data_IF_737187879311
#
_entry.id   IF_737187879311
#
_cell.length_a   1.000
_cell.length_b   1.000
_cell.length_c   1.000
_cell.angle_alpha   90.00
_cell.angle_beta   90.00
_cell.angle_gamma   90.00
#
_symmetry.space_group_name_H-M   'P 1'
#
loop_
_entity.id
_entity.type
_entity.pdbx_description
1 polymer ?
#
# COMPACT_ATOMS: atom_id res chain seq x y z
N UNK A 1 53.46 42.45 -26.98
CA UNK A 1 53.82 41.85 -28.04
C UNK A 1 55.27 40.92 -27.40
N UNK A 2 56.06 39.86 -28.04
CA UNK A 2 56.78 38.76 -27.46
C UNK A 2 58.06 39.69 -27.34
N UNK A 3 58.44 40.00 -26.23
CA UNK A 3 59.85 40.34 -26.25
C UNK A 3 61.05 39.32 -26.43
N UNK A 4 60.58 38.04 -26.39
CA UNK A 4 61.89 37.23 -27.49
C UNK A 4 61.92 37.59 -28.98
N UNK A 5 61.00 38.11 -29.62
CA UNK A 5 60.97 38.55 -30.82
C UNK A 5 61.21 40.20 -31.09
N UNK A 6 61.48 40.72 -29.52
CA UNK A 6 62.35 42.61 -30.07
C UNK A 6 63.15 42.62 -30.64
N UNK A 7 64.06 43.08 -31.66
CA UNK A 7 64.81 43.44 -32.36
C UNK A 7 65.42 44.25 -31.71
N UNK A 8 66.87 44.48 -31.43
CA UNK A 8 67.45 45.77 -30.47
C UNK A 8 67.77 46.49 -31.59
N UNK A 9 67.36 48.16 -31.28
CA UNK A 9 67.74 49.23 -32.17
C UNK A 9 69.45 49.06 -32.21
N UNK A 10 69.54 49.72 -33.83
CA UNK A 10 70.94 49.89 -33.51
C UNK A 10 71.44 51.60 -33.52
N UNK A 11 71.91 51.41 -32.32
CA UNK A 11 72.34 52.74 -31.36
C UNK A 11 73.44 53.87 -32.03
N UNK A 12 73.77 53.80 -33.35
CA UNK A 12 74.59 54.00 -34.28
C UNK A 12 74.18 54.82 -35.15
N UNK A 13 72.92 54.66 -35.24
CA UNK A 13 72.07 54.93 -36.80
C UNK A 13 71.69 56.98 -35.98
N UNK A 14 71.64 58.02 -37.23
CA UNK A 14 71.65 58.57 -37.16
C UNK A 14 69.91 59.60 -36.02
N UNK A 15 69.12 58.32 -36.15
CA UNK A 15 67.88 58.76 -35.52
C UNK A 15 67.86 58.66 -34.05
N UNK A 16 69.32 58.03 -33.41
CA UNK A 16 69.37 58.28 -31.71
C UNK A 16 70.58 59.05 -31.39
N UNK A 17 70.68 59.96 -32.34
CA UNK A 17 71.28 61.22 -32.11
C UNK A 17 71.01 61.74 -30.95
N UNK A 18 69.92 62.25 -30.68
CA UNK A 18 69.78 63.02 -29.80
C UNK A 18 69.96 62.76 -28.06
N UNK A 19 69.37 61.05 -28.11
CA UNK A 19 69.82 60.11 -26.94
C UNK A 19 70.90 59.89 -26.57
N UNK A 20 71.88 59.91 -27.64
CA UNK A 20 73.24 60.08 -27.79
C UNK A 20 73.80 61.08 -27.09
N UNK A 21 73.65 62.05 -27.30
CA UNK A 21 73.85 63.59 -27.09
C UNK A 21 73.60 64.20 -25.33
N UNK A 22 72.42 63.68 -25.08
CA UNK A 22 72.29 63.72 -23.75
C UNK A 22 73.13 63.31 -22.68
N UNK A 23 73.48 61.79 -23.38
CA UNK A 23 74.75 60.82 -22.02
C UNK A 23 76.25 61.83 -22.69
N UNK A 24 76.09 62.61 -24.14
CA UNK A 24 77.57 63.32 -24.33
C UNK A 24 77.97 64.47 -23.19
N UNK A 25 76.20 65.46 -23.18
CA UNK A 25 76.57 66.46 -22.63
C UNK A 25 76.42 66.07 -20.92
N UNK A 26 76.40 64.77 -20.58
CA UNK A 26 76.95 64.43 -19.09
C UNK A 26 78.18 63.77 -19.23
N UNK A 27 79.11 63.86 -20.13
CA UNK A 27 80.57 63.82 -19.79
C UNK A 27 80.71 61.98 -20.18
N UNK A 28 79.98 61.66 -21.16
CA UNK A 28 80.08 60.63 -21.88
C UNK A 28 80.62 60.66 -23.14
N UNK A 29 81.99 59.91 -23.37
CA UNK A 29 82.24 59.41 -24.85
C UNK A 29 80.85 58.83 -25.95
N UNK A 30 81.14 59.63 -27.03
CA UNK A 30 80.43 59.08 -27.87
C UNK A 30 79.71 57.19 -28.03
N UNK A 31 81.26 56.58 -27.52
CA UNK A 31 81.33 55.03 -27.84
C UNK A 31 80.69 54.58 -26.33
N UNK A 32 80.93 55.49 -25.61
CA UNK A 32 80.38 54.77 -23.73
C UNK A 32 78.98 55.25 -24.51
N UNK A 33 78.33 56.54 -24.67
CA UNK A 33 76.82 56.81 -25.00
C UNK A 33 75.91 55.55 -25.44
N UNK A 34 76.37 55.13 -26.38
CA UNK A 34 76.40 53.78 -26.97
C UNK A 34 76.19 52.87 -26.63
N UNK A 35 77.24 52.47 -25.87
CA UNK A 35 77.22 50.81 -24.96
C UNK A 35 76.26 51.20 -23.58
N UNK A 36 75.96 52.61 -22.74
CA UNK A 36 74.83 52.59 -22.33
C UNK A 36 73.54 52.50 -22.44
N UNK A 37 73.31 53.03 -23.89
CA UNK A 37 71.83 52.55 -24.25
C UNK A 37 71.62 51.39 -25.02
N UNK A 38 72.63 50.92 -25.09
CA UNK A 38 72.57 49.33 -25.62
C UNK A 38 72.48 48.46 -24.27
N UNK A 39 73.10 48.62 -23.01
CA UNK A 39 73.32 48.05 -21.49
C UNK A 39 71.47 48.21 -21.25
N UNK A 40 71.31 49.39 -21.17
CA UNK A 40 69.95 49.82 -20.63
C UNK A 40 68.90 48.92 -21.52
N UNK A 41 68.79 49.17 -23.04
CA UNK A 41 67.48 48.14 -23.65
C UNK A 41 67.61 46.88 -23.44
N UNK A 42 69.21 46.18 -23.36
CA UNK A 42 69.44 44.65 -22.88
C UNK A 42 68.87 44.78 -21.36
N UNK A 43 68.98 45.16 -20.51
CA UNK A 43 68.36 45.20 -18.77
C UNK A 43 66.43 45.48 -19.43
N UNK A 44 66.33 46.35 -20.01
CA UNK A 44 64.72 46.49 -19.88
C UNK A 44 64.19 44.99 -20.62
N UNK A 45 64.24 44.71 -21.97
CA UNK A 45 63.98 43.50 -22.26
C UNK A 45 64.09 42.52 -21.84
N UNK A 46 65.74 42.15 -21.20
CA UNK A 46 65.44 41.17 -20.02
C UNK A 46 64.70 40.85 -19.11
N UNK A 47 64.52 42.24 -18.60
CA UNK A 47 63.37 41.93 -17.83
C UNK A 47 61.84 42.04 -18.48
N UNK A 48 61.75 42.20 -19.07
CA UNK A 48 60.44 41.69 -19.93
C UNK A 48 60.02 40.36 -20.61
N UNK A 49 61.37 39.89 -21.14
CA UNK A 49 61.15 38.59 -20.87
C UNK A 49 60.53 37.83 -19.98
N UNK A 50 61.57 38.17 -18.55
CA UNK A 50 61.33 37.60 -17.34
C UNK A 50 59.56 37.82 -16.96
N UNK A 51 59.52 38.99 -17.18
CA UNK A 51 57.50 39.51 -16.87
C UNK A 51 56.58 38.61 -17.67
N UNK A 52 57.38 38.39 -18.92
CA UNK A 52 56.47 37.37 -19.87
C UNK A 52 56.46 35.91 -20.03
N UNK A 53 57.59 35.29 -19.51
CA UNK A 53 58.01 33.73 -18.64
C UNK A 53 56.85 33.82 -17.99
N UNK A 54 56.57 34.76 -16.85
CA UNK A 54 56.22 34.43 -15.64
C UNK A 54 54.38 34.36 -15.87
N UNK A 55 54.33 35.01 -16.58
CA UNK A 55 52.61 35.54 -17.07
C UNK A 55 52.42 34.55 -18.03
N UNK A 56 53.13 33.58 -18.81
CA UNK A 56 52.86 32.07 -19.78
C UNK A 56 52.58 31.30 -18.05
N UNK A 57 53.74 31.25 -17.60
CA UNK A 57 53.53 30.35 -16.56
C UNK A 57 52.59 30.26 -15.44
N UNK A 58 52.08 31.49 -15.19
CA UNK A 58 50.44 31.87 -14.41
C UNK A 58 49.22 31.01 -15.37
N UNK A 59 49.63 31.69 -16.99
CA UNK A 59 48.51 31.30 -17.35
C UNK A 59 48.42 29.76 -17.97
N UNK A 60 49.57 29.02 -17.63
CA UNK A 60 49.44 27.19 -17.89
C UNK A 60 48.32 27.23 -16.55
N UNK A 61 49.46 27.17 -15.35
CA UNK A 61 48.34 27.19 -14.10
C UNK A 61 47.37 27.35 -13.92
N UNK A 62 46.71 28.57 -14.32
CA UNK A 62 45.03 28.83 -14.58
C UNK A 62 44.34 27.67 -15.05
N UNK A 63 45.45 27.25 -16.31
CA UNK A 63 44.73 26.33 -17.51
C UNK A 63 44.42 25.10 -16.54
N UNK A 64 45.61 24.75 -15.93
CA UNK A 64 45.54 23.48 -15.41
C UNK A 64 44.53 23.28 -14.28
N UNK A 65 44.09 24.24 -13.22
CA UNK A 65 43.64 25.07 -11.89
C UNK A 65 42.19 24.12 -12.92
N UNK A 66 41.46 25.15 -13.88
CA UNK A 66 40.72 25.43 -14.55
C UNK A 66 40.09 23.55 -15.22
N UNK A 67 41.04 22.93 -15.54
CA UNK A 67 40.76 21.68 -16.18
C UNK A 67 40.42 20.39 -15.07
N UNK A 68 41.08 21.06 -13.65
CA UNK A 68 40.92 19.73 -12.54
C UNK A 68 39.85 20.71 -12.11
N UNK A 69 39.19 21.32 -11.97
CA UNK A 69 38.17 22.03 -11.25
C UNK A 69 37.08 21.47 -12.15
N UNK A 70 37.22 21.64 -13.79
CA UNK A 70 35.83 21.12 -14.15
C UNK A 70 36.23 19.48 -14.62
N UNK A 71 36.97 18.72 -14.44
CA UNK A 71 37.54 17.50 -14.08
C UNK A 71 36.83 17.07 -13.13
N UNK A 72 36.71 17.46 -11.49
CA UNK A 72 36.55 17.66 -10.59
C UNK A 72 34.51 17.62 -10.43
N UNK A 73 33.78 18.44 -11.15
CA UNK A 73 32.66 19.28 -11.17
C UNK A 73 32.35 17.45 -11.99
N UNK A 74 33.11 17.00 -13.39
CA UNK A 74 32.52 16.00 -13.76
C UNK A 74 32.19 14.63 -12.92
N UNK A 75 33.19 14.50 -12.10
CA UNK A 75 33.06 13.69 -11.19
C UNK A 75 32.24 13.30 -10.00
N UNK A 76 31.84 14.68 -9.30
CA UNK A 76 31.06 15.30 -8.62
C UNK A 76 29.57 14.96 -9.04
N UNK A 77 29.00 15.08 -10.19
CA UNK A 77 28.19 15.09 -10.76
C UNK A 77 27.51 13.49 -11.40
N UNK A 78 28.86 12.70 -11.39
CA UNK A 78 28.59 11.03 -11.57
C UNK A 78 28.49 10.84 -10.30
N UNK A 79 29.15 10.83 -9.39
CA UNK A 79 29.20 10.20 -8.04
C UNK A 79 27.47 10.86 -7.53
N UNK A 80 27.01 11.77 -7.49
CA UNK A 80 25.84 12.26 -7.34
C UNK A 80 24.58 11.17 -7.82
N UNK A 81 24.75 11.50 -9.17
CA UNK A 81 24.28 10.31 -10.24
C UNK A 81 23.49 9.16 -9.89
N UNK A 82 24.83 8.69 -9.55
CA UNK A 82 25.43 6.96 -8.85
C UNK A 82 24.43 6.82 -7.61
N UNK A 83 24.77 8.18 -6.71
CA UNK A 83 24.09 7.90 -5.58
C UNK A 83 22.49 8.43 -5.73
N UNK A 84 22.08 9.05 -5.99
CA UNK A 84 20.61 8.70 -6.46
C UNK A 84 20.27 7.68 -6.88
N UNK A 85 20.89 6.68 -8.31
CA UNK A 85 20.43 5.62 -8.68
C UNK A 85 20.23 4.39 -7.15
N UNK A 86 21.43 4.76 -6.62
CA UNK A 86 21.51 3.70 -5.38
C UNK A 86 20.56 3.96 -4.37
N UNK A 87 20.33 5.19 -3.96
CA UNK A 87 18.76 5.33 -3.23
C UNK A 87 17.58 5.07 -3.93
N UNK A 88 17.23 5.23 -5.40
CA UNK A 88 16.01 4.43 -5.76
C UNK A 88 16.11 3.23 -5.97
N UNK A 89 17.08 2.48 -6.16
CA UNK A 89 17.55 1.14 -6.04
C UNK A 89 16.82 0.75 -4.56
N UNK A 90 17.60 1.25 -3.34
CA UNK A 90 17.17 1.07 -2.20
C UNK A 90 15.55 1.28 -1.59
N UNK A 91 15.05 2.26 -2.09
CA UNK A 91 13.69 2.98 -1.90
C UNK A 91 12.61 2.00 -2.58
N UNK A 92 12.85 1.94 -4.28
CA UNK A 92 12.22 1.05 -4.52
C UNK A 92 12.65 -0.31 -5.18
N UNK A 93 12.89 -1.41 -4.27
CA UNK A 93 12.76 -2.49 -3.76
C UNK A 93 12.12 -3.37 -5.37
N UNK A 94 11.00 -2.98 -5.15
CA UNK A 94 10.00 -3.70 -5.99
C UNK A 94 10.40 -3.57 -7.59
N UNK A 95 11.10 -2.37 -7.59
CA UNK A 95 11.20 -2.19 -9.68
C UNK A 95 12.71 -2.69 -10.21
N UNK A 96 13.06 -3.53 -8.92
CA UNK A 96 14.32 -3.24 -9.32
C UNK A 96 14.92 -4.83 -8.72
N UNK A 97 13.70 -5.77 -8.56
CA UNK A 97 13.59 -6.88 -7.89
C UNK A 97 14.24 -8.07 -9.17
N UNK A 98 14.82 -9.08 -9.16
CA UNK A 98 15.06 -10.12 -10.21
C UNK A 98 13.90 -10.74 -10.97
N UNK A 99 13.71 -10.29 -12.13
CA UNK A 99 12.61 -11.48 -12.70
C UNK A 99 13.25 -12.51 -13.03
N UNK A 100 12.20 -13.42 -12.45
CA UNK A 100 12.72 -15.21 -12.73
C UNK A 100 11.94 -15.16 -14.06
N UNK A 101 12.56 -15.65 -14.78
CA UNK A 101 12.19 -16.53 -16.42
C UNK A 101 11.67 -17.72 -16.22
N UNK A 102 10.70 -17.66 -15.91
CA UNK A 102 9.60 -18.89 -15.80
C UNK A 102 8.35 -18.77 -16.96
N UNK A 103 7.48 -19.94 -17.27
CA UNK A 103 6.31 -19.87 -18.08
C UNK A 103 5.34 -18.86 -17.17
N UNK A 104 5.01 -17.69 -17.84
CA UNK A 104 3.73 -17.11 -17.63
C UNK A 104 2.57 -17.65 -16.91
N UNK A 105 2.13 -17.79 -15.92
CA UNK A 105 0.90 -18.86 -15.20
C UNK A 105 -0.07 -18.49 -16.19
N UNK A 106 -0.20 -19.25 -16.63
CA UNK A 106 -2.22 -19.64 -17.26
C UNK A 106 -3.07 -19.37 -16.70
N UNK A 107 -3.28 -19.52 -15.14
CA UNK A 107 -4.33 -19.32 -14.46
C UNK A 107 -4.11 -17.75 -14.02
N UNK A 108 -5.23 -17.19 -13.98
CA UNK A 108 -5.47 -15.84 -12.97
C UNK A 108 -4.89 -15.97 -11.35
N UNK A 109 -4.45 -15.00 -11.10
CA UNK A 109 -3.40 -15.04 -9.75
C UNK A 109 -4.54 -14.45 -9.17
N UNK A 110 -5.16 -15.19 -8.49
CA UNK A 110 -6.09 -15.23 -7.40
C UNK A 110 -5.61 -14.09 -6.18
N UNK A 111 -5.67 -13.10 -5.83
CA UNK A 111 -5.30 -12.41 -4.54
C UNK A 111 -6.40 -12.45 -3.58
N UNK A 112 -6.76 -12.75 -2.45
CA UNK A 112 -7.38 -12.54 -1.35
C UNK A 112 -7.27 -11.16 -0.79
N UNK A 113 -8.04 -10.66 -0.10
CA UNK A 113 -7.89 -9.32 0.74
C UNK A 113 -6.66 -8.91 1.42
N UNK A 114 -5.58 -7.58 1.61
CA UNK A 114 -4.65 -7.72 1.73
C UNK A 114 -4.83 -7.90 3.79
N UNK A 115 -6.20 -7.29 4.09
CA UNK A 115 -6.55 -8.07 5.64
C UNK A 115 -6.38 -9.56 5.93
N UNK A 116 -7.15 -10.07 4.96
CA UNK A 116 -6.86 -11.43 5.00
C UNK A 116 -5.62 -12.23 4.77
N UNK A 117 -4.71 -11.72 3.81
CA UNK A 117 -3.68 -12.13 3.74
C UNK A 117 -2.53 -11.72 4.85
N UNK A 118 -2.49 -10.89 5.62
CA UNK A 118 -1.98 -10.97 6.89
C UNK A 118 -2.47 -11.55 8.41
N UNK A 119 -4.14 -11.61 8.22
CA UNK A 119 -4.59 -12.18 9.11
C UNK A 119 -3.47 -14.57 8.77
N UNK A 120 -3.72 -14.08 7.78
CA UNK A 120 -3.48 -15.72 7.27
C UNK A 120 -1.73 -15.83 7.74
N UNK A 121 -1.22 -14.80 7.24
CA UNK A 121 0.17 -15.04 7.40
C UNK A 121 0.70 -15.13 9.44
N UNK A 122 0.23 -14.47 9.68
CA UNK A 122 0.24 -14.61 11.21
C UNK A 122 -0.72 -16.12 11.99
N UNK A 123 -1.06 -16.45 11.36
CA UNK A 123 -1.44 -17.73 11.53
C UNK A 123 -3.08 -17.37 12.69
N UNK A 124 -3.48 -16.24 12.39
CA UNK A 124 -4.67 -15.72 13.26
C UNK A 124 -6.11 -15.99 12.30
N UNK A 125 -7.25 -16.31 13.05
CA UNK A 125 -8.62 -16.38 12.62
C UNK A 125 -8.87 -15.46 11.34
N UNK A 126 -9.30 -15.68 10.12
CA UNK A 126 -9.49 -15.01 9.37
C UNK A 126 -11.29 -15.89 8.54
N UNK A 127 -12.14 -15.10 8.63
CA UNK A 127 -13.20 -15.34 7.96
C UNK A 127 -13.22 -15.76 6.35
N UNK A 128 -13.99 -17.25 6.39
CA UNK A 128 -13.74 -17.48 4.77
C UNK A 128 -14.61 -16.50 4.15
N UNK A 129 -15.33 -15.75 3.86
CA UNK A 129 -16.08 -14.61 3.54
C UNK A 129 -14.30 -14.17 2.34
N UNK A 130 -13.57 -14.28 2.74
CA UNK A 130 -12.50 -13.20 2.02
C UNK A 130 -11.90 -14.00 0.72
N UNK A 131 -12.34 -15.59 0.75
CA UNK A 131 -11.89 -16.60 0.58
C UNK A 131 -12.99 -16.89 -0.64
N UNK A 132 -14.29 -16.38 -0.57
CA UNK A 132 -15.09 -17.00 -1.41
C UNK A 132 -14.83 -16.44 -3.06
N UNK A 133 -15.41 -16.62 -4.07
CA UNK A 133 -15.07 -16.24 -5.36
C UNK A 133 -15.68 -14.79 -5.01
N UNK A 134 -17.03 -14.20 -4.27
CA UNK A 134 -17.45 -13.07 -3.97
C UNK A 134 -16.44 -11.84 -3.63
N UNK A 135 -15.91 -12.60 -1.87
CA UNK A 135 -14.44 -11.72 -1.79
C UNK A 135 -13.63 -11.89 -2.14
N UNK A 136 -12.97 -12.60 -3.16
CA UNK A 136 -11.80 -12.52 -4.54
C UNK A 136 -12.58 -11.44 -5.07
N UNK A 137 -13.00 -11.02 -5.45
CA UNK A 137 -13.72 -10.39 -6.89
C UNK A 137 -13.60 -8.91 -6.30
N UNK A 138 -14.46 -8.63 -4.86
CA UNK A 138 -14.29 -7.59 -3.71
C UNK A 138 -13.01 -7.11 -3.70
N UNK A 139 -12.10 -7.60 -3.26
CA UNK A 139 -10.45 -7.71 -2.97
C UNK A 139 -9.94 -7.07 -4.16
N UNK A 140 -10.14 -7.41 -5.18
CA UNK A 140 -9.37 -7.32 -6.85
C UNK A 140 -9.69 -6.18 -6.95
N UNK A 141 -11.37 -5.50 -7.16
CA UNK A 141 -11.34 -4.43 -7.17
C UNK A 141 -11.04 -3.14 -5.70
N UNK A 142 -10.85 -3.33 -4.83
CA UNK A 142 -10.16 -2.58 -3.61
C UNK A 142 -8.70 -2.65 -4.30
N UNK A 143 -8.34 -3.43 -4.30
CA UNK A 143 -6.74 -3.52 -4.51
C UNK A 143 -6.61 -2.44 -6.20
N UNK A 144 -7.49 -2.36 -6.78
CA UNK A 144 -7.57 -1.25 -8.08
C UNK A 144 -7.59 0.34 -7.61
N UNK A 145 -8.36 0.23 -6.53
CA UNK A 145 -9.42 1.37 -6.47
C UNK A 145 -7.68 2.16 -5.08
N UNK A 146 -7.77 1.36 -4.04
CA UNK A 146 -6.67 2.08 -3.11
C UNK A 146 -5.41 2.62 -3.38
N UNK A 147 -5.06 4.06 -3.10
CA UNK A 147 -3.84 4.31 -2.78
C UNK A 147 -3.44 3.49 -2.07
N UNK A 148 -1.77 3.47 -2.08
CA UNK A 148 -0.74 2.43 -1.53
C UNK A 148 -0.60 3.18 -0.18
N UNK A 149 -0.33 4.43 -0.09
CA UNK A 149 0.10 5.21 1.08
C UNK A 149 -0.98 6.43 1.37
N UNK A 150 -1.87 6.26 0.78
CA UNK A 150 -3.31 7.36 1.38
C UNK A 150 -3.44 6.57 3.19
N UNK A 151 -3.18 7.66 4.14
CA UNK A 151 -3.83 7.31 5.27
C UNK A 151 -4.97 7.78 5.65
N UNK A 152 -6.01 6.33 6.29
CA UNK A 152 -7.24 6.74 7.12
C UNK A 152 -7.07 6.63 8.29
N UNK A 153 -8.03 7.98 9.03
CA UNK A 153 -7.79 7.90 10.21
C UNK A 153 -8.87 7.54 10.57
N UNK A 154 -8.75 6.38 12.06
CA UNK A 154 -9.97 5.44 12.49
C UNK A 154 -9.86 6.10 14.25
N UNK A 155 -10.73 6.58 14.64
CA UNK A 155 -11.07 6.57 16.20
C UNK A 155 -10.96 5.47 16.51
N UNK A 156 -9.71 5.49 17.65
CA UNK A 156 -9.79 4.41 18.78
C UNK A 156 -10.45 4.82 20.04
N UNK A 157 -10.56 3.67 20.62
CA UNK A 157 -11.28 3.58 22.00
C UNK A 157 -11.15 4.03 23.11
N UNK A 158 -9.70 5.06 23.11
CA UNK A 158 -8.99 5.75 24.28
C UNK A 158 -9.47 7.59 23.66
N UNK A 159 -10.02 7.73 22.22
CA UNK A 159 -10.16 9.11 21.79
C UNK A 159 -8.92 9.21 21.11
N UNK A 160 -7.80 8.76 20.90
CA UNK A 160 -6.90 9.44 20.29
C UNK A 160 -6.75 8.53 18.76
N UNK A 161 -7.11 9.73 17.88
CA UNK A 161 -7.01 8.72 16.22
C UNK A 161 -5.96 8.17 16.17
N UNK A 162 -6.03 7.13 15.77
CA UNK A 162 -4.87 5.87 15.00
C UNK A 162 -5.10 6.24 13.20
N UNK A 163 -3.84 6.77 13.07
CA UNK A 163 -3.80 6.91 11.11
C UNK A 163 -3.10 5.48 11.15
N UNK A 164 -3.65 4.61 9.63
CA UNK A 164 -3.49 3.81 9.41
C UNK A 164 -3.80 3.75 7.78
N UNK A 165 -2.63 2.85 6.83
CA UNK A 165 -2.75 3.07 5.62
C UNK A 165 -4.05 2.09 5.19
N UNK A 166 -4.98 3.00 4.05
CA UNK A 166 -5.64 3.00 3.58
C UNK A 166 -6.39 1.44 3.42
N UNK A 167 -5.31 0.52 2.54
CA UNK A 167 -5.09 -0.56 2.36
C UNK A 167 -5.33 -1.29 3.13
N UNK A 168 -5.14 -1.32 4.77
CA UNK A 168 -5.30 -2.18 5.75
C UNK A 168 -6.39 -2.06 6.70
N UNK A 169 -7.51 -0.81 6.33
CA UNK A 169 -8.36 -0.55 6.80
C UNK A 169 -9.83 -1.29 6.17
N UNK A 170 -10.46 -1.74 6.88
CA UNK A 170 -11.42 -2.56 6.18
C UNK A 170 -12.72 -1.36 5.24
N UNK A 171 -12.64 -1.36 4.33
CA UNK A 171 -13.42 -0.41 3.61
C UNK A 171 -14.54 -0.44 4.12
N UNK A 172 -15.40 0.91 4.64
CA UNK A 172 -16.49 1.01 5.49
C UNK A 172 -17.62 1.23 3.74
N UNK A 173 -17.76 0.90 2.85
CA UNK A 173 -18.18 1.22 2.12
C UNK A 173 -19.00 -0.46 1.22
N UNK A 174 -17.52 -0.99 1.85
CA UNK A 174 -17.77 -2.86 1.20
C UNK A 174 -18.73 -3.41 2.01
N UNK A 175 -19.41 -4.32 0.86
CA UNK A 175 -20.68 -5.39 1.56
C UNK A 175 -20.25 -5.86 2.98
N UNK A 176 -20.86 -5.97 3.63
CA UNK A 176 -20.85 -6.75 5.22
C UNK A 176 -20.35 -8.08 5.01
N UNK A 177 -18.80 -8.62 5.53
CA UNK A 177 -18.31 -9.60 5.45
C UNK A 177 -19.27 -10.89 6.04
N UNK A 178 -19.87 -11.89 5.66
CA UNK A 178 -20.24 -12.75 5.97
C UNK A 178 -19.54 -13.36 6.84
N UNK A 179 -20.12 -13.58 8.10
CA UNK A 179 -19.49 -14.44 9.22
C UNK A 179 -19.37 -15.75 8.40
N UNK A 180 -18.61 -17.09 8.55
CA UNK A 180 -18.30 -17.95 8.48
C UNK A 180 -20.04 -19.22 8.24
N UNK A 181 -20.82 -18.47 9.44
CA UNK A 181 -22.00 -19.44 10.13
C UNK A 181 -23.04 -19.42 9.06
N UNK A 182 -23.07 -18.16 8.37
CA UNK A 182 -24.07 -17.45 7.98
C UNK A 182 -23.82 -17.85 6.09
N UNK A 183 -22.89 -18.21 5.89
CA UNK A 183 -22.44 -18.64 4.63
C UNK A 183 -23.04 -19.80 4.07
N UNK A 184 -23.47 -19.91 2.77
CA UNK A 184 -23.79 -20.87 1.84
C UNK A 184 -22.90 -22.19 1.84
N UNK A 185 -23.41 -23.51 1.68
CA UNK A 185 -22.52 -24.39 1.32
C UNK A 185 -21.80 -24.37 0.32
N UNK A 186 -22.30 -23.71 -0.79
CA UNK A 186 -21.56 -22.86 -1.64
C UNK A 186 -19.91 -22.23 -1.91
N UNK A 187 -20.66 -21.23 -1.18
CA UNK A 187 -19.48 -20.33 -0.46
C UNK A 187 -18.80 -21.21 0.07
N UNK A 188 -18.72 -21.73 1.11
CA UNK A 188 -18.10 -22.80 2.11
C UNK A 188 -17.39 -23.52 1.26
N UNK A 189 -18.01 -24.37 0.28
CA UNK A 189 -16.78 -25.15 -0.66
C UNK A 189 -16.13 -24.66 -1.84
N UNK A 190 -16.24 -23.31 -1.95
CA UNK A 190 -15.10 -22.12 -2.85
C UNK A 190 -14.53 -22.04 -1.93
N UNK A 191 -14.64 -21.70 -0.65
CA UNK A 191 -13.47 -21.12 0.20
C UNK A 191 -12.87 -21.82 0.94
N UNK A 192 -13.39 -23.29 1.11
CA UNK A 192 -12.15 -24.06 1.73
C UNK A 192 -11.02 -24.77 1.57
N UNK A 193 -10.71 -24.79 -0.14
CA UNK A 193 -10.19 -25.47 -0.84
C UNK A 193 -9.42 -23.92 -0.89
N UNK A 194 -9.74 -22.69 -1.24
CA UNK A 194 -8.95 -21.48 -1.61
C UNK A 194 -8.21 -21.22 0.05
N UNK A 195 -8.68 -21.48 0.75
CA UNK A 195 -8.01 -21.02 2.32
C UNK A 195 -7.12 -22.24 2.24
N UNK A 196 -7.12 -23.48 1.69
CA UNK A 196 -6.07 -24.38 1.89
C UNK A 196 -4.85 -24.03 1.04
N UNK A 197 -4.97 -23.43 -0.13
CA UNK A 197 -4.12 -23.03 -1.27
C UNK A 197 -2.97 -21.99 -0.55
N UNK A 198 -4.12 -20.73 0.27
CA UNK A 198 -2.86 -20.01 0.58
C UNK A 198 -2.42 -20.17 1.72
N UNK A 199 -2.58 -21.06 2.89
CA UNK A 199 -1.94 -21.72 3.61
C UNK A 199 -0.90 -22.18 3.20
N UNK A 200 -0.71 -23.47 2.34
CA UNK A 200 0.34 -23.75 1.85
C UNK A 200 1.23 -22.79 0.80
N UNK A 201 0.96 -21.44 0.39
CA UNK A 201 1.74 -20.24 -0.37
C UNK A 201 2.07 -19.46 0.84
N UNK A 202 1.84 -19.94 2.07
CA UNK A 202 2.17 -19.25 3.25
C UNK A 202 3.27 -19.66 4.69
N UNK A 203 3.46 -20.89 3.49
CA UNK A 203 4.17 -22.13 4.62
C UNK A 203 3.67 -21.93 5.87
N UNK A 204 2.57 -22.31 6.25
CA UNK A 204 1.68 -23.10 7.27
C UNK A 204 2.10 -24.41 7.52
N UNK A 205 2.59 -24.75 8.68
CA UNK A 205 3.27 -26.13 8.88
C UNK A 205 1.88 -27.08 8.78
N UNK A 206 2.77 -28.40 7.69
CA UNK A 206 2.18 -29.24 7.16
C UNK A 206 0.66 -29.89 7.88
N UNK A 207 1.05 -30.33 8.89
CA UNK A 207 0.15 -30.65 10.08
C UNK A 207 -1.43 -30.27 10.05
N UNK A 208 -0.79 -28.71 10.71
CA UNK A 208 -2.51 -27.76 10.22
C UNK A 208 -2.95 -27.56 8.98
N UNK A 209 -2.00 -27.95 8.01
CA UNK A 209 -2.65 -27.70 7.04
C UNK A 209 -3.42 -29.13 6.33
N UNK A 210 -3.12 -30.60 7.09
CA UNK A 210 -3.74 -31.53 7.00
C UNK A 210 -4.46 -31.23 7.58
N UNK A 211 -4.88 -31.11 8.95
CA UNK A 211 -6.03 -30.79 9.81
C UNK A 211 -7.53 -30.55 9.16
N UNK A 212 -7.11 -29.05 8.92
CA UNK A 212 -8.10 -28.33 8.14
C UNK A 212 -8.50 -29.09 7.13
N UNK A 213 -7.72 -30.05 6.12
CA UNK A 213 -8.19 -30.47 4.94
C UNK A 213 -9.43 -31.58 5.69
N UNK A 214 -8.40 -32.44 6.31
CA UNK A 214 -9.65 -33.63 6.78
C UNK A 214 -10.64 -33.17 7.63
N UNK A 215 -10.98 -31.92 8.51
CA UNK A 215 -11.89 -31.31 9.18
C UNK A 215 -12.74 -30.58 8.21
N UNK A 216 -12.41 -30.30 7.39
CA UNK A 216 -13.71 -29.73 6.09
C UNK A 216 -14.33 -30.56 5.45
N UNK A 217 -13.37 -31.75 4.63
CA UNK A 217 -13.70 -33.04 4.17
C UNK A 217 -14.75 -33.80 5.42
N UNK A 218 -14.43 -33.68 6.32
CA UNK A 218 -14.81 -35.22 7.23
C UNK A 218 -17.06 -34.29 7.29
N UNK A 219 -16.92 -32.39 7.19
CA UNK A 219 -17.66 -31.53 7.34
C UNK A 219 -18.61 -31.81 5.96
N UNK A 220 -17.75 -31.95 4.79
CA UNK A 220 -18.80 -32.10 3.58
C UNK A 220 -19.09 -33.58 3.43
N UNK A 221 -18.30 -34.54 3.85
CA UNK A 221 -19.09 -36.19 3.63
C UNK A 221 -19.88 -36.12 5.10
N UNK A 222 -19.86 -35.14 6.20
CA UNK A 222 -21.17 -35.82 6.79
C UNK A 222 -22.52 -35.78 6.55
N UNK A 223 -23.25 -36.96 6.73
CA UNK A 223 -24.89 -37.36 7.10
C UNK A 223 -25.95 -36.15 7.10
N UNK A 224 -25.43 -35.35 7.40
CA UNK A 224 -26.45 -34.02 8.11
C UNK A 224 -26.26 -32.97 6.85
N UNK A 225 -24.94 -33.18 5.72
CA UNK A 225 -24.75 -32.43 4.17
C UNK A 225 -25.98 -32.51 3.74
N UNK A 226 -26.45 -33.79 3.13
CA UNK A 226 -27.21 -34.56 2.29
C UNK A 226 -28.75 -34.55 2.62
N UNK A 227 -28.85 -34.28 4.48
CA UNK A 227 -30.18 -34.37 4.86
C UNK A 227 -31.32 -33.88 4.32
N UNK A 228 -32.32 -33.78 4.29
CA UNK A 228 -33.34 -32.63 3.84
C UNK A 228 -34.22 -31.48 5.07
N UNK A 229 -33.42 -31.81 6.05
CA UNK A 229 -33.24 -30.67 6.73
C UNK A 229 -32.71 -29.68 6.70
N UNK A 230 -32.85 -28.91 6.67
CA UNK A 230 -32.05 -27.45 6.46
C UNK A 230 -31.01 -26.88 7.51
N UNK A 231 -31.98 -26.86 8.76
CA UNK A 231 -31.01 -26.93 9.98
C UNK A 231 -29.96 -27.56 10.55
N UNK A 232 -29.97 -29.19 10.43
CA UNK A 232 -28.56 -29.81 10.37
C UNK A 232 -27.59 -29.77 9.58
N UNK A 233 -27.94 -28.97 8.15
CA UNK A 233 -26.78 -28.52 7.22
C UNK A 233 -26.63 -27.04 7.85
N UNK A 234 -27.21 -26.42 8.49
CA UNK A 234 -26.65 -25.02 8.87
C UNK A 234 -25.64 -25.19 10.04
N UNK A 235 -26.17 -26.12 11.15
CA UNK A 235 -25.59 -26.87 12.30
C UNK A 235 -23.97 -27.22 11.68
N UNK A 236 -23.70 -27.85 10.84
CA UNK A 236 -22.53 -27.95 10.55
C UNK A 236 -21.75 -26.66 10.10
N UNK A 237 -22.11 -26.03 9.51
CA UNK A 237 -21.60 -24.19 9.20
C UNK A 237 -21.17 -23.86 10.23
N UNK A 238 -22.22 -23.62 11.46
CA UNK A 238 -22.11 -23.37 13.10
C UNK A 238 -21.14 -23.95 13.57
N UNK A 239 -21.13 -25.21 13.83
CA UNK A 239 -20.61 -25.90 14.89
C UNK A 239 -19.03 -25.57 14.20
N UNK A 240 -18.83 -25.43 12.35
CA UNK A 240 -17.47 -24.93 12.16
C UNK A 240 -16.86 -23.89 12.32
N UNK A 241 -17.70 -22.72 12.21
CA UNK A 241 -17.37 -21.34 12.67
C UNK A 241 -16.85 -21.20 14.19
N UNK A 242 -17.52 -22.25 15.24
CA UNK A 242 -17.14 -21.93 16.62
C UNK A 242 -15.98 -22.85 16.41
N UNK A 243 -15.75 -24.17 15.99
CA UNK A 243 -14.70 -24.62 16.51
C UNK A 243 -13.25 -23.85 15.87
N UNK A 244 -12.98 -24.04 14.80
CA UNK A 244 -12.73 -22.77 13.92
C UNK A 244 -12.06 -21.75 15.01
N UNK A 245 -13.17 -20.80 15.39
CA UNK A 245 -12.83 -19.89 16.23
C UNK A 245 -12.04 -20.15 17.52
N UNK A 246 -12.42 -20.92 18.12
CA UNK A 246 -11.90 -21.62 19.46
C UNK A 246 -10.74 -22.51 19.06
N UNK A 247 -10.42 -22.80 17.71
CA UNK A 247 -9.23 -23.35 17.94
C UNK A 247 -7.93 -22.11 17.61
N UNK A 248 -8.35 -21.00 17.06
CA UNK A 248 -7.02 -19.71 16.90
C UNK A 248 -7.60 -19.31 17.80
N UNK A 249 -8.32 -19.62 19.14
CA UNK A 249 -8.02 -18.93 20.35
C UNK A 249 -6.89 -19.50 21.48
N UNK A 250 -6.89 -20.85 20.89
CA UNK A 250 -6.51 -21.81 22.06
C UNK A 250 -5.15 -22.37 21.15
N UNK A 251 -5.14 -22.41 20.01
CA UNK A 251 -3.68 -23.36 19.45
C UNK A 251 -2.16 -22.41 20.00
N UNK A 252 -1.45 -23.09 20.14
CA UNK A 252 -0.39 -23.09 21.15
C UNK A 252 -0.65 -23.09 22.37
N UNK A 253 -1.51 -22.83 23.24
CA UNK A 253 -1.22 -23.48 24.50
C UNK A 253 -1.71 -24.57 24.80
N UNK A 254 -1.85 -25.12 26.46
CA UNK A 254 -2.34 -26.51 26.93
C UNK A 254 -3.38 -26.94 26.25
N UNK A 255 -4.37 -26.25 25.80
CA UNK A 255 -5.80 -26.26 25.59
C UNK A 255 -6.36 -26.41 24.17
N UNK A 256 -4.99 -26.16 23.31
CA UNK A 256 -5.17 -26.44 22.13
C UNK A 256 -5.53 -28.24 21.63
N UNK A 257 -6.85 -28.15 20.91
CA UNK A 257 -7.07 -29.46 20.23
C UNK A 257 -6.99 -29.97 18.47
N UNK A 258 -6.87 -30.38 18.06
CA UNK A 258 -6.84 -31.16 16.72
C UNK A 258 -8.36 -30.84 16.21
N UNK A 259 -8.62 -30.50 15.18
CA UNK A 259 -10.07 -30.56 14.64
C UNK A 259 -10.73 -31.30 13.46
N UNK A 260 -9.64 -32.13 13.56
CA UNK A 260 -9.63 -33.36 12.89
C UNK A 260 -11.03 -34.49 12.68
N UNK A 261 -11.72 -34.54 14.22
CA UNK A 261 -12.63 -35.41 14.28
C UNK A 261 -13.94 -34.58 14.91
N UNK A 262 -14.76 -34.57 14.29
CA UNK A 262 -16.18 -33.91 14.57
C UNK A 262 -16.78 -34.41 16.09
N UNK A 263 -16.69 -33.54 16.71
CA UNK A 263 -17.38 -33.43 18.16
C UNK A 263 -19.04 -33.38 17.58
N UNK A 264 -19.76 -35.36 17.95
CA UNK A 264 -20.93 -34.92 17.97
C UNK A 264 -21.54 -34.18 18.62
N UNK A 265 -21.64 -34.21 19.88
CA UNK A 265 -22.07 -33.70 20.79
C UNK A 265 -22.64 -31.88 20.91
N UNK A 266 -21.57 -31.25 20.33
CA UNK A 266 -21.40 -30.05 19.97
C UNK A 266 -22.12 -29.78 18.68
N UNK A 267 -22.01 -30.70 17.65
CA UNK A 267 -22.55 -30.56 16.61
C UNK A 267 -24.49 -30.70 16.64
N UNK A 268 -24.57 -31.59 18.09
CA UNK A 268 -25.80 -31.19 18.28
C UNK A 268 -26.73 -30.51 18.78
N UNK A 269 -25.36 -29.70 19.80
CA UNK A 269 -25.57 -28.48 20.77
C UNK A 269 -25.60 -27.21 19.61
N UNK A 270 -25.23 -27.75 18.46
CA UNK A 270 -24.89 -25.67 17.65
C UNK A 270 -26.79 -26.50 16.98
N UNK A 271 -26.99 -27.70 16.60
CA UNK A 271 -28.54 -27.52 16.36
C UNK A 271 -29.45 -27.25 16.98
N UNK A 272 -29.14 -27.21 18.16
CA UNK A 272 -30.26 -27.05 19.50
C UNK A 272 -30.45 -26.09 19.15
N UNK A 273 -28.83 -24.82 19.67
CA UNK A 273 -28.82 -22.86 19.09
C UNK A 273 -29.93 -23.17 18.20
N UNK A 274 -29.62 -23.09 16.99
CA UNK A 274 -30.29 -23.09 15.79
C UNK A 274 -31.85 -22.65 15.84
N UNK A 275 -32.06 -23.72 16.42
CA UNK A 275 -33.49 -24.43 16.83
C UNK A 275 -34.40 -23.83 17.75
N UNK A 276 -33.72 -23.11 18.63
CA UNK A 276 -34.27 -22.40 20.05
C UNK A 276 -33.66 -20.88 19.60
N UNK A 277 -32.68 -20.64 18.60
CA UNK A 277 -32.91 -19.33 18.06
C UNK A 277 -34.35 -19.24 17.27
N UNK A 278 -34.32 -19.99 16.20
CA UNK A 278 -35.56 -19.89 14.95
C UNK A 278 -37.34 -19.88 15.83
N UNK A 279 -37.17 -20.81 17.05
CA UNK A 279 -38.43 -20.42 18.50
C UNK A 279 -38.59 -19.62 18.64
N UNK A 280 -37.65 -18.82 19.10
CA UNK A 280 -37.68 -17.37 19.83
C UNK A 280 -37.87 -16.22 18.91
N UNK A 281 -37.35 -16.41 17.44
CA UNK A 281 -37.84 -15.21 16.79
C UNK A 281 -39.59 -15.79 16.42
N UNK A 282 -40.06 -16.62 16.02
CA UNK A 282 -41.23 -17.01 15.52
C UNK A 282 -42.13 -16.66 16.67
N UNK A 283 -41.71 -16.57 18.10
CA UNK A 283 -42.53 -16.30 19.02
C UNK A 283 -42.44 -14.52 19.33
N UNK A 284 -41.43 -14.63 19.27
CA UNK A 284 -41.46 -12.56 19.29
C UNK A 284 -42.36 -12.21 18.06
N UNK A 285 -42.12 -12.75 16.77
CA UNK A 285 -43.12 -12.13 15.50
C UNK A 285 -44.29 -12.50 15.73
N UNK A 286 -44.64 -13.75 16.44
CA UNK A 286 -46.30 -13.99 17.52
C UNK A 286 -46.79 -12.84 17.95
N UNK A 287 -46.15 -12.45 18.81
CA UNK A 287 -46.10 -11.50 19.87
C UNK A 287 -46.29 -10.44 19.67
N UNK A 288 -45.17 -9.66 18.19
CA UNK A 288 -45.74 -8.78 17.89
C UNK A 288 -46.91 -8.74 16.77
N UNK A 289 -47.41 -9.38 15.94
CA UNK A 289 -48.68 -9.47 15.51
C UNK A 289 -49.46 -9.21 16.32
N UNK A 290 -49.60 -10.45 17.37
CA UNK A 290 -50.94 -9.92 18.35
C UNK A 290 -50.63 -8.39 19.03
N UNK A 291 -49.86 -8.01 19.25
CA UNK A 291 -49.60 -6.58 19.65
C UNK A 291 -50.02 -5.60 18.38
N UNK A 292 -49.85 -5.68 17.32
CA UNK A 292 -50.28 -5.01 16.52
C UNK A 292 -51.85 -4.52 16.24
N UNK A 293 -52.50 -6.21 15.99
CA UNK A 293 -54.22 -6.52 16.09
C UNK A 293 -54.69 -5.91 17.36
N UNK A 294 -54.48 -6.12 18.11
CA UNK A 294 -54.46 -5.47 19.29
C UNK A 294 -54.45 -4.05 19.60
N UNK A 295 -53.30 -3.36 19.37
CA UNK A 295 -53.47 -1.98 18.95
C UNK A 295 -54.13 -1.11 17.78
N UNK A 296 -54.79 -1.80 16.94
CA UNK A 296 -55.64 -1.34 15.90
C UNK A 296 -57.03 -1.39 16.12
N UNK A 297 -57.52 -2.04 17.39
CA UNK A 297 -59.18 -2.14 17.94
C UNK A 297 -59.22 -0.65 18.09
N UNK A 298 -58.97 0.30 18.32
CA UNK A 298 -59.51 1.62 18.65
C UNK A 298 -60.25 2.33 17.33
N UNK A 299 -59.87 2.34 16.04
CA UNK A 299 -60.08 2.57 15.08
C UNK A 299 -61.66 1.86 14.02
N UNK A 300 -61.95 0.47 14.57
CA UNK A 300 -62.83 -0.33 13.62
C UNK A 300 -63.66 -0.47 14.94
N UNK A 301 -64.09 0.23 16.52
CA UNK A 301 -65.17 0.45 17.41
C UNK A 301 -65.71 1.84 16.87
N UNK A 302 -65.33 2.72 16.92
CA UNK A 302 -65.35 4.46 15.88
C UNK A 302 -66.46 4.56 15.01
N UNK A 303 -66.31 3.24 13.93
CA UNK A 303 -67.10 3.49 13.01
C UNK A 303 -68.29 2.68 12.79
N UNK A 304 -69.31 1.57 13.17
CA UNK A 304 -70.07 1.08 13.97
C UNK A 304 -71.22 1.73 14.69
N UNK A 305 -71.00 3.34 15.23
CA UNK A 305 -71.46 3.56 16.00
C UNK A 305 -71.90 5.14 16.04
N UNK A 306 -72.62 5.26 14.79
CA UNK A 306 -73.43 6.30 14.23
C UNK A 306 -74.77 5.58 12.82
N UNK A 307 -75.33 5.41 12.82
CA UNK A 307 -76.63 5.43 12.11
C UNK A 307 -77.67 5.62 13.02
N UNK A 308 -78.56 6.44 12.88
CA UNK A 308 -79.75 6.78 13.74
C UNK A 308 -80.73 6.01 12.69
N UNK A 309 -81.37 4.76 13.71
CA UNK A 309 -82.81 3.96 13.66
C UNK A 309 -83.81 5.08 12.85
N UNK A 310 -84.37 4.63 11.79
CA UNK A 310 -85.97 5.68 11.51
C UNK A 310 -86.97 4.99 12.30
N UNK A 311 -88.15 6.07 12.14
CA UNK A 311 -89.39 6.16 13.26
C UNK A 311 -90.13 5.06 12.61
N UNK A 312 -90.31 4.44 13.55
CA UNK A 312 -91.65 3.53 13.25
C UNK A 312 -93.16 4.09 12.93
N UNK A 313 -93.14 3.59 11.94
CA UNK A 313 -95.08 3.89 11.45
C UNK A 313 -96.14 2.81 11.99
N UNK A 314 -96.93 3.30 12.99
CA UNK A 314 -98.28 2.79 12.95
C UNK A 314 -98.70 2.51 12.24
N UNK A 315 -99.36 0.87 12.14
CA UNK A 315 -100.60 0.42 11.67
C UNK A 315 -101.18 -0.49 11.93
N UNK A 316 -102.48 -0.31 12.94
CA UNK A 316 -102.87 -0.60 13.19
C UNK A 316 -103.53 -2.07 12.52
N UNK A 317 -103.40 -3.78 12.66
CA UNK A 317 -103.98 -4.91 12.17
C UNK A 317 -105.38 -4.84 12.49
N UNK A 318 -106.64 -4.90 11.14
CA UNK A 318 -107.76 -5.51 11.45
C UNK A 318 -107.60 -7.15 11.76
N UNK A 319 -108.82 -7.45 12.79
CA UNK A 319 -108.93 -8.88 13.01
C UNK A 319 -110.00 -9.42 11.77
N UNK A 320 -109.83 -10.71 11.56
CA UNK A 320 -110.51 -11.95 11.61
C UNK A 320 -110.39 -13.38 11.37
N UNK A 321 -111.06 -14.05 12.09
CA UNK A 321 -111.69 -15.47 11.65
C UNK A 321 -110.54 -16.48 11.21
#
# INVERSE_FOLDING_TARGET
>A
MDPNNAVRPDYTLPEFHGERQQLIDEGLSEQQAVRSLTALWNFNNNAEKVRWTARLERLEEARQRAEEDEAQRQQDLKDEEEATRLEDRKKNKNKYAPIKRGKVPSDPTILPAQYATRRLKAGDYCELHYFTNKGLDEAKVSALIAKPDALVMLPASDGIHSWVLAAAVKDPKAAPVTKDENLTWEEFNEAAPCIISFMKVHDWPDDRVSMHIQFWTALQAHRWRHAPDVLKQKALLLYQSQQRRRWHLTVGTAQGWSLEEINQDLLIEAREELFNEKRDKDTALAVQVSYRLFSNVPALITRLCIAPLPPLFFHPAVLFN
#
